data_IF_201034373470
#
_entry.id   IF_201034373470
#
_cell.length_a   1.000
_cell.length_b   1.000
_cell.length_c   1.000
_cell.angle_alpha   90.00
_cell.angle_beta   90.00
_cell.angle_gamma   90.00
#
_symmetry.space_group_name_H-M   'P 1'
#
loop_
_entity.id
_entity.type
_entity.pdbx_description
1 polymer ?
#
# COMPACT_ATOMS: atom_id res chain seq x y z
N UNK A 1 0.27 11.62 -27.24
CA UNK A 1 1.34 10.22 -27.51
C UNK A 1 1.06 9.89 -26.48
N UNK A 2 1.41 8.26 -26.24
CA UNK A 2 1.31 7.37 -25.60
C UNK A 2 2.92 7.78 -24.45
N UNK A 3 2.97 7.69 -23.30
CA UNK A 3 4.32 8.38 -22.90
C UNK A 3 4.53 7.09 -22.24
N UNK A 4 6.27 6.49 -22.64
CA UNK A 4 7.06 5.84 -22.68
C UNK A 4 6.88 4.71 -20.98
N UNK A 5 6.84 3.95 -20.20
CA UNK A 5 7.12 3.45 -19.29
C UNK A 5 8.47 3.28 -19.37
N UNK A 6 9.05 2.92 -18.17
CA UNK A 6 10.52 2.27 -17.72
C UNK A 6 10.33 1.52 -16.70
N UNK A 7 10.37 0.26 -16.21
CA UNK A 7 10.69 -0.41 -15.33
C UNK A 7 11.86 -1.01 -14.94
N UNK A 8 12.48 -1.19 -13.71
CA UNK A 8 13.78 -2.08 -13.02
C UNK A 8 13.79 -2.64 -12.15
N UNK A 9 13.88 -3.89 -11.48
CA UNK A 9 14.17 -4.03 -10.18
C UNK A 9 15.14 -2.92 -9.64
N UNK A 10 15.29 -3.05 -8.34
CA UNK A 10 15.52 -2.66 -7.33
C UNK A 10 16.69 -3.22 -5.98
N UNK A 11 17.37 -3.72 -5.86
CA UNK A 11 17.97 -4.32 -4.80
C UNK A 11 17.82 -3.13 -3.52
N UNK A 12 17.52 -3.53 -2.53
CA UNK A 12 18.03 -2.35 -1.42
C UNK A 12 18.37 -3.61 0.06
N UNK A 13 18.65 -2.98 0.96
CA UNK A 13 18.79 -3.57 2.49
C UNK A 13 18.01 -2.79 3.49
N UNK A 14 16.98 -3.23 4.02
CA UNK A 14 16.63 -2.56 5.53
C UNK A 14 17.58 -3.04 6.24
N UNK A 15 17.51 -1.98 7.82
CA UNK A 15 17.99 -1.73 8.64
C UNK A 15 18.30 -3.42 9.57
N UNK A 16 17.15 -3.69 9.35
CA UNK A 16 16.85 -5.51 10.17
C UNK A 16 18.11 -6.16 9.31
N UNK A 17 19.23 -5.64 8.24
CA UNK A 17 19.84 -6.58 7.14
C UNK A 17 19.19 -6.95 6.43
N UNK A 18 17.77 -7.46 6.38
CA UNK A 18 16.97 -8.16 5.00
C UNK A 18 17.78 -7.41 3.85
N UNK A 19 18.02 -8.30 3.11
CA UNK A 19 17.97 -8.10 1.63
C UNK A 19 16.20 -8.03 0.51
N UNK A 20 16.31 -7.21 0.23
CA UNK A 20 14.48 -6.47 -0.22
C UNK A 20 14.92 -6.32 -1.78
N UNK A 21 13.96 -6.85 -2.89
CA UNK A 21 14.06 -6.21 -4.31
C UNK A 21 12.81 -5.88 -4.48
N UNK A 22 12.85 -4.80 -4.68
CA UNK A 22 11.69 -3.76 -4.77
C UNK A 22 11.46 -3.86 -6.66
N UNK A 23 10.18 -3.29 -7.34
CA UNK A 23 9.85 -3.48 -8.47
C UNK A 23 9.22 -1.61 -8.79
N UNK A 24 10.48 -1.10 -9.92
CA UNK A 24 10.43 0.82 -9.81
C UNK A 24 9.23 0.45 -11.24
N UNK A 25 8.60 1.29 -11.72
CA UNK A 25 7.92 1.72 -12.77
C UNK A 25 7.47 3.40 -12.59
N UNK A 26 8.27 4.37 -13.44
CA UNK A 26 8.25 5.80 -14.16
C UNK A 26 7.95 6.09 -15.23
N UNK A 27 7.24 6.77 -15.70
CA UNK A 27 7.18 7.73 -17.06
C UNK A 27 8.36 8.34 -17.51
N UNK A 28 8.64 7.91 -18.41
CA UNK A 28 9.87 8.81 -18.97
C UNK A 28 9.97 10.26 -19.52
N UNK A 29 9.93 10.98 -18.60
CA UNK A 29 9.75 12.30 -18.39
C UNK A 29 11.24 13.09 -18.02
N UNK A 30 11.46 14.37 -18.64
CA UNK A 30 12.27 15.10 -18.38
C UNK A 30 12.37 16.14 -17.02
N UNK A 31 11.50 15.92 -16.27
CA UNK A 31 11.54 16.65 -14.92
C UNK A 31 11.31 15.24 -13.88
N UNK A 32 11.70 15.13 -12.66
CA UNK A 32 11.12 14.32 -11.74
C UNK A 32 9.81 14.46 -11.24
N UNK A 33 8.71 13.29 -11.32
CA UNK A 33 7.73 13.24 -10.89
C UNK A 33 7.29 12.33 -9.73
N UNK A 34 6.09 12.94 -9.20
CA UNK A 34 5.97 12.34 -7.76
C UNK A 34 5.58 10.82 -7.72
N UNK A 35 6.35 10.17 -6.29
CA UNK A 35 6.77 9.43 -6.18
C UNK A 35 5.86 8.54 -5.52
N UNK A 36 5.11 7.06 -5.83
CA UNK A 36 4.33 6.49 -4.57
C UNK A 36 4.43 5.34 -4.74
N UNK A 37 5.25 4.43 -2.85
CA UNK A 37 5.31 3.36 -2.60
C UNK A 37 3.95 2.49 -2.74
N UNK A 38 4.24 1.37 -3.22
CA UNK A 38 3.05 0.36 -3.44
C UNK A 38 3.27 -0.82 -2.67
N UNK A 39 2.49 -1.10 -1.36
CA UNK A 39 2.70 -2.00 -0.81
C UNK A 39 1.71 -3.35 -0.87
N UNK A 40 2.32 -4.93 -1.02
CA UNK A 40 1.75 -5.49 -2.01
C UNK A 40 0.78 -6.22 -0.66
N UNK A 41 -0.19 -7.17 -1.37
CA UNK A 41 -0.86 -8.14 -0.76
C UNK A 41 0.17 -9.24 0.38
N UNK A 42 -0.67 -9.74 1.29
CA UNK A 42 -0.06 -10.77 1.87
C UNK A 42 0.62 -12.24 1.03
N UNK A 43 0.36 -12.15 0.06
CA UNK A 43 1.24 -12.88 -1.07
C UNK A 43 2.28 -12.44 -1.47
N UNK A 44 3.09 -11.57 -1.43
CA UNK A 44 4.40 -10.94 -1.62
C UNK A 44 4.48 -10.18 -2.55
N UNK A 45 5.17 -9.60 -3.64
CA UNK A 45 5.52 -8.90 -4.24
C UNK A 45 4.85 -9.38 -6.21
N UNK A 46 3.99 -9.91 -6.18
CA UNK A 46 3.78 -10.50 -7.24
C UNK A 46 3.14 -9.44 -8.66
N UNK A 47 2.86 -10.24 -9.99
CA UNK A 47 2.58 -9.61 -10.37
C UNK A 47 1.50 -8.56 -11.10
N UNK A 48 0.35 -8.56 -9.77
CA UNK A 48 -0.63 -8.09 -9.23
C UNK A 48 -0.24 -6.43 -8.54
N UNK A 49 0.89 -7.03 -8.01
CA UNK A 49 1.62 -5.35 -7.21
C UNK A 49 2.42 -5.06 -8.32
N UNK A 50 2.95 -5.92 -8.51
CA UNK A 50 3.81 -4.84 -10.20
C UNK A 50 2.81 -3.83 -11.25
N UNK A 51 1.82 -4.76 -11.82
CA UNK A 51 1.05 -4.32 -12.58
C UNK A 51 0.22 -2.78 -11.61
N UNK A 52 -0.32 -2.91 -10.59
CA UNK A 52 -0.20 -1.22 -9.74
C UNK A 52 0.82 -0.40 -10.30
N UNK A 53 1.87 -0.94 -9.96
CA UNK A 53 2.79 0.02 -10.44
C UNK A 53 3.23 0.58 -11.67
N UNK A 54 2.66 0.07 -12.43
CA UNK A 54 3.11 0.48 -13.71
C UNK A 54 1.59 1.46 -14.35
N UNK A 55 0.27 0.56 -13.70
CA UNK A 55 -0.76 1.69 -13.67
C UNK A 55 -0.69 2.73 -13.06
N UNK A 56 0.11 3.04 -11.92
CA UNK A 56 0.47 4.14 -11.69
C UNK A 56 1.39 5.44 -12.42
N UNK A 57 2.42 4.16 -13.00
CA UNK A 57 3.52 5.24 -13.97
C UNK A 57 2.36 5.80 -15.40
N UNK A 58 1.86 5.27 -15.92
CA UNK A 58 0.22 5.65 -16.79
C UNK A 58 -0.52 6.52 -16.67
N UNK A 59 -0.92 6.74 -15.17
CA UNK A 59 -1.11 7.98 -14.64
C UNK A 59 0.36 9.38 -14.25
N UNK A 60 1.20 8.88 -14.80
CA UNK A 60 2.38 10.05 -14.19
C UNK A 60 2.98 10.04 -13.10
N UNK A 61 3.06 9.10 -12.63
CA UNK A 61 3.85 8.98 -10.95
C UNK A 61 4.96 8.03 -11.12
N UNK A 62 5.75 8.00 -10.47
CA UNK A 62 7.07 6.92 -10.35
C UNK A 62 6.84 6.41 -9.25
N UNK A 63 6.10 5.00 -9.31
CA UNK A 63 5.74 3.72 -8.77
C UNK A 63 6.96 2.76 -8.62
N UNK A 64 6.69 2.01 -6.47
CA UNK A 64 7.89 1.51 -6.63
C UNK A 64 6.67 0.66 -5.62
N UNK A 65 7.13 -0.62 -6.23
CA UNK A 65 6.18 -1.87 -5.78
C UNK A 65 7.61 -2.35 -4.22
N UNK A 66 7.25 -2.60 -3.35
CA UNK A 66 7.93 -2.79 -1.92
C UNK A 66 8.17 -4.03 -2.00
N UNK A 67 9.16 -5.00 -1.83
CA UNK A 67 9.53 -6.32 -1.05
C UNK A 67 9.43 -6.21 0.51
N UNK A 68 8.29 -6.84 1.22
CA UNK A 68 8.43 -6.81 3.09
C UNK A 68 8.64 -8.61 3.11
N UNK A 69 9.13 -9.72 2.34
CA UNK A 69 9.84 -10.72 2.75
C UNK A 69 11.00 -10.92 2.37
N UNK A 70 11.57 -10.25 1.68
CA UNK A 70 12.91 -10.74 0.82
C UNK A 70 12.81 -11.52 -0.33
N UNK A 71 14.04 -11.14 -0.83
CA UNK A 71 14.49 -11.89 -1.93
C UNK A 71 13.28 -12.03 -2.86
N UNK A 72 12.61 -10.99 -3.26
CA UNK A 72 11.53 -11.06 -4.44
C UNK A 72 10.21 -12.02 -3.36
N UNK A 73 10.69 -12.93 -2.52
CA UNK A 73 9.56 -14.13 -1.91
C UNK A 73 8.47 -14.08 -1.73
N UNK A 74 7.07 -14.46 -2.63
CA UNK A 74 5.96 -14.72 -3.84
C UNK A 74 4.89 -15.96 -3.21
N UNK A 75 4.16 -16.41 -3.01
CA UNK A 75 2.93 -17.26 -2.59
C UNK A 75 1.56 -17.38 -3.39
N UNK A 76 1.40 -18.34 -3.80
CA UNK A 76 0.09 -18.23 -3.73
C UNK A 76 -1.08 -19.51 -2.33
N UNK A 77 -0.19 -19.70 -1.64
CA UNK A 77 -0.26 -20.73 -0.46
C UNK A 77 -0.55 -19.54 0.37
N UNK A 78 -1.95 -19.70 1.17
CA UNK A 78 -2.32 -18.88 2.67
C UNK A 78 -1.90 -19.05 3.82
N UNK A 79 -1.41 -20.67 3.68
CA UNK A 79 -0.71 -21.34 4.42
C UNK A 79 0.24 -20.55 4.71
N UNK A 80 1.48 -20.51 3.62
CA UNK A 80 3.06 -19.55 3.54
C UNK A 80 2.95 -18.18 3.68
N UNK A 81 1.50 -17.68 3.02
CA UNK A 81 1.35 -15.64 3.31
C UNK A 81 1.38 -15.46 4.39
N UNK A 82 0.25 -15.98 5.22
CA UNK A 82 0.11 -16.46 6.86
C UNK A 82 1.57 -16.32 7.42
N UNK A 83 1.94 -17.30 7.46
CA UNK A 83 3.28 -17.48 8.17
C UNK A 83 4.64 -16.51 7.67
N UNK A 84 4.79 -16.15 6.58
CA UNK A 84 5.75 -14.84 5.99
C UNK A 84 5.15 -13.85 6.73
N UNK A 85 3.62 -12.98 6.42
CA UNK A 85 3.44 -12.25 7.37
C UNK A 85 3.43 -12.01 9.09
N UNK A 86 3.62 -13.12 9.46
CA UNK A 86 3.59 -12.89 10.70
C UNK A 86 4.75 -13.18 11.03
N UNK A 87 5.69 -13.38 10.21
CA UNK A 87 7.19 -13.67 10.70
C UNK A 87 7.40 -12.04 10.79
N UNK A 88 6.66 -10.94 9.97
CA UNK A 88 7.26 -9.46 10.17
C UNK A 88 6.58 -9.10 11.30
N UNK A 89 5.36 -9.64 12.33
CA UNK A 89 4.71 -9.06 13.14
C UNK A 89 5.62 -9.17 14.56
N UNK A 90 6.79 -10.59 14.35
CA UNK A 90 7.18 -11.27 15.43
C UNK A 90 8.32 -9.84 16.33
N UNK A 91 9.13 -8.83 15.58
CA UNK A 91 9.77 -7.77 15.96
C UNK A 91 9.09 -6.68 15.63
N UNK A 92 8.32 -5.66 16.75
CA UNK A 92 7.47 -4.64 16.80
C UNK A 92 8.41 -3.80 15.59
N UNK A 93 9.26 -3.50 15.01
CA UNK A 93 9.73 -2.34 13.98
C UNK A 93 9.84 -2.86 12.36
N UNK A 94 10.01 -4.34 12.76
CA UNK A 94 9.68 -5.01 10.72
C UNK A 94 9.39 -4.08 9.61
N UNK A 95 7.90 -4.36 10.32
CA UNK A 95 7.03 -3.29 8.84
C UNK A 95 7.78 -1.77 8.64
N UNK A 96 7.89 -1.19 9.34
CA UNK A 96 8.05 0.00 9.36
C UNK A 96 9.75 0.38 8.95
N UNK A 97 10.63 -0.41 9.41
CA UNK A 97 12.12 -0.66 9.20
C UNK A 97 12.14 -1.07 7.44
N UNK A 98 11.65 -2.01 7.15
CA UNK A 98 11.42 -2.16 6.02
C UNK A 98 10.55 -1.26 4.83
N UNK A 99 9.67 -0.81 4.92
CA UNK A 99 8.54 -0.24 3.90
C UNK A 99 9.71 1.46 4.60
N UNK A 100 10.04 2.16 5.81
CA UNK A 100 11.11 3.00 5.51
C UNK A 100 11.97 3.07 4.31
N UNK A 101 13.15 1.67 4.48
CA UNK A 101 13.88 1.03 3.22
C UNK A 101 13.73 1.36 1.63
N UNK A 102 11.92 1.10 1.55
CA UNK A 102 11.54 0.72 0.21
C UNK A 102 11.48 2.40 0.13
N UNK A 103 10.69 2.91 1.26
CA UNK A 103 10.42 4.58 0.89
C UNK A 103 11.36 5.53 0.30
N UNK A 104 12.71 5.33 1.18
CA UNK A 104 14.01 6.05 1.08
C UNK A 104 14.79 5.58 -0.47
N UNK A 105 14.22 4.25 -0.63
CA UNK A 105 14.95 3.94 -2.07
C UNK A 105 14.41 4.47 -3.33
N UNK A 106 13.04 4.73 -3.20
CA UNK A 106 12.01 5.54 -3.64
C UNK A 106 12.55 6.90 -3.97
N UNK A 107 12.26 7.51 -2.84
CA UNK A 107 12.99 8.92 -2.82
C UNK A 107 13.73 9.14 -3.54
N UNK A 108 15.03 8.43 -3.48
CA UNK A 108 16.25 8.42 -3.78
C UNK A 108 16.11 7.94 -5.71
N UNK A 109 15.46 8.17 -6.36
CA UNK A 109 15.77 7.85 -7.67
C UNK A 109 15.74 9.10 -8.39
N UNK A 110 16.45 9.21 -9.31
CA UNK A 110 16.04 10.70 -10.37
C UNK A 110 15.18 10.71 -10.88
N UNK A 111 13.74 9.53 -10.91
CA UNK A 111 12.59 10.18 -11.97
C UNK A 111 12.06 10.48 -10.78
N UNK A 112 11.86 10.92 -9.05
CA UNK A 112 11.31 11.10 -8.00
C UNK A 112 11.44 12.36 -7.44
N UNK A 113 10.39 13.04 -7.72
CA UNK A 113 10.37 14.08 -6.57
C UNK A 113 10.28 14.06 -4.80
N UNK A 114 11.31 13.92 -4.30
CA UNK A 114 11.35 13.35 -2.76
C UNK A 114 10.61 14.02 -2.05
N UNK A 115 9.89 15.42 -2.56
CA UNK A 115 9.39 16.02 -1.74
C UNK A 115 7.64 16.08 -2.10
N UNK A 116 7.46 15.34 -2.85
CA UNK A 116 6.43 14.78 -3.61
C UNK A 116 5.39 13.42 -3.15
N UNK A 117 5.50 12.63 -2.00
CA UNK A 117 5.81 11.29 -2.06
C UNK A 117 4.29 10.65 -0.98
N UNK A 118 3.50 9.42 -1.82
CA UNK A 118 3.00 9.06 -1.52
C UNK A 118 2.77 7.74 -1.04
N UNK A 119 1.98 6.45 -0.45
CA UNK A 119 1.94 5.45 -0.24
C UNK A 119 0.48 4.73 -0.76
N UNK A 120 0.43 3.65 -1.37
CA UNK A 120 -0.90 2.58 -1.12
C UNK A 120 -0.60 1.44 -0.85
N UNK A 121 -1.23 1.00 -0.80
CA UNK A 121 -1.32 -0.45 -0.03
C UNK A 121 -2.53 -1.01 -0.09
N UNK A 122 -2.36 -2.65 0.24
CA UNK A 122 -3.48 -3.64 -0.40
C UNK A 122 -3.70 -4.58 0.61
N UNK A 123 -4.45 -5.10 1.18
CA UNK A 123 -4.41 -6.11 2.81
C UNK A 123 -3.38 -5.82 3.52
N UNK A 124 -2.48 -6.77 3.25
CA UNK A 124 -1.36 -6.60 4.42
C UNK A 124 -0.38 -5.23 4.54
N UNK A 125 -0.23 -5.11 3.03
CA UNK A 125 0.70 -4.45 2.54
C UNK A 125 -0.47 -2.42 2.65
N UNK A 126 -1.69 -2.75 3.45
CA UNK A 126 -2.20 -1.50 3.61
C UNK A 126 -1.94 -1.31 5.23
N UNK A 127 -1.73 -2.33 5.80
CA UNK A 127 -1.31 -2.59 7.07
C UNK A 127 0.27 -1.60 7.16
N UNK A 128 0.87 -2.08 6.41
CA UNK A 128 2.59 -1.47 6.31
C UNK A 128 2.56 -0.39 6.14
N UNK A 129 1.60 0.36 5.37
CA UNK A 129 2.07 2.19 4.77
C UNK A 129 1.12 3.20 5.99
N UNK A 130 0.08 2.28 6.57
CA UNK A 130 -0.26 2.82 7.71
C UNK A 130 0.29 2.83 8.80
N UNK A 131 1.08 2.16 9.35
CA UNK A 131 2.31 1.96 10.37
C UNK A 131 3.39 2.65 9.84
N UNK A 132 4.11 2.99 8.57
CA UNK A 132 4.90 3.39 8.13
C UNK A 132 3.97 5.56 8.19
N UNK A 133 2.88 5.16 7.90
CA UNK A 133 2.38 6.58 8.21
C UNK A 133 2.06 7.01 9.95
N UNK A 134 1.64 6.49 10.66
CA UNK A 134 1.94 6.26 11.94
C UNK A 134 3.12 6.56 12.87
N UNK A 135 4.53 6.42 11.63
CA UNK A 135 5.91 6.24 11.92
C UNK A 135 6.29 7.84 12.53
N UNK A 136 5.62 8.60 11.04
CA UNK A 136 5.82 10.07 11.14
C UNK A 136 6.64 9.71 9.72
N UNK A 137 6.29 9.16 8.55
CA UNK A 137 7.15 9.30 7.81
C UNK A 137 6.60 10.29 6.67
N UNK A 138 7.45 10.77 5.94
CA UNK A 138 7.36 12.10 4.86
C UNK A 138 6.52 11.75 4.13
N UNK A 139 5.25 11.29 3.60
CA UNK A 139 4.06 11.17 2.96
C UNK A 139 3.20 12.34 2.83
N UNK A 140 2.50 12.68 2.36
CA UNK A 140 1.30 13.87 1.59
C UNK A 140 0.16 13.00 1.23
N UNK A 141 0.18 12.04 0.74
CA UNK A 141 -1.28 10.76 1.19
C UNK A 141 -1.01 9.54 1.33
N UNK A 142 -1.90 8.97 1.74
CA UNK A 142 -1.83 7.26 2.26
C UNK A 142 -3.17 6.71 1.60
N UNK A 143 -2.93 5.34 0.84
CA UNK A 143 -4.69 4.86 0.32
C UNK A 143 -4.49 3.56 0.67
N UNK A 144 -5.30 3.50 1.45
CA UNK A 144 -5.10 1.47 1.80
C UNK A 144 -6.80 0.87 1.03
N UNK A 145 -6.31 -0.50 0.26
CA UNK A 145 -7.55 -1.15 0.33
C UNK A 145 -7.56 -2.32 0.62
N UNK A 146 -8.58 -2.55 1.12
CA UNK A 146 -9.42 -3.51 2.17
C UNK A 146 -8.02 -3.82 3.06
N UNK A 147 -7.23 -2.79 4.11
CA UNK A 147 -6.80 -3.74 4.97
C UNK A 147 -6.97 -3.68 6.43
N UNK A 148 -5.58 -3.95 7.16
CA UNK A 148 -5.89 -4.04 8.50
C UNK A 148 -5.60 -3.31 8.87
N UNK A 149 -6.40 -2.12 9.76
CA UNK A 149 -6.25 -0.90 10.07
C UNK A 149 -5.56 -1.19 11.77
N UNK A 150 -5.87 -1.81 12.37
CA UNK A 150 -5.06 -1.98 13.83
C UNK A 150 -3.99 -1.37 13.81
N UNK A 151 -3.53 -0.20 14.75
CA UNK A 151 -2.29 0.00 15.31
C UNK A 151 -1.53 -0.92 16.02
N UNK A 152 -0.20 -1.28 15.83
CA UNK A 152 0.64 -1.41 16.86
C UNK A 152 1.13 -0.25 18.09
N UNK A 153 1.28 0.93 17.32
CA UNK A 153 1.40 2.14 17.83
C UNK A 153 0.38 3.28 17.55
N UNK A 154 -0.93 3.76 18.44
CA UNK A 154 -1.01 4.24 17.78
C UNK A 154 -0.78 6.08 17.62
N UNK A 155 -1.85 6.34 16.18
CA UNK A 155 -1.10 7.46 15.63
C UNK A 155 -1.02 8.67 17.19
N UNK A 156 -0.30 10.11 16.74
CA UNK A 156 -0.30 10.89 18.22
C UNK A 156 -0.73 12.06 17.05
N UNK A 157 -0.73 13.22 17.82
CA UNK A 157 -1.19 14.53 16.92
C UNK A 157 0.49 15.28 16.83
N UNK A 158 0.28 15.37 15.51
CA UNK A 158 1.33 15.84 14.62
C UNK A 158 2.08 15.06 13.94
N UNK A 159 2.21 13.57 14.45
CA UNK A 159 2.84 12.47 14.23
C UNK A 159 2.54 11.99 12.35
N UNK A 160 1.66 12.23 11.90
CA UNK A 160 1.29 11.67 11.08
C UNK A 160 1.33 13.00 9.46
N UNK A 161 1.73 13.15 8.59
CA UNK A 161 2.02 14.09 7.88
C UNK A 161 1.06 13.86 6.97
N UNK A 162 0.34 12.55 6.32
CA UNK A 162 -0.31 12.54 5.13
C UNK A 162 -1.87 12.62 5.36
N UNK A 163 -2.42 13.01 4.36
CA UNK A 163 -4.12 12.89 4.62
C UNK A 163 -4.38 11.49 4.38
N UNK A 164 -5.10 10.80 4.93
CA UNK A 164 -5.36 9.21 5.06
C UNK A 164 -6.72 8.79 4.22
N UNK A 165 -6.69 7.88 3.38
CA UNK A 165 -7.96 7.21 2.62
C UNK A 165 -8.18 5.65 2.85
N UNK A 166 -9.01 5.17 3.17
CA UNK A 166 -8.97 4.13 3.55
C UNK A 166 -10.62 3.49 3.10
N UNK A 167 -9.93 2.66 1.93
CA UNK A 167 -11.01 1.93 1.38
C UNK A 167 -11.47 0.60 1.44
N UNK A 168 -12.59 0.36 2.16
CA UNK A 168 -13.11 -1.19 2.74
C UNK A 168 -14.15 -1.28 2.30
N UNK A 169 -14.02 -2.51 2.28
CA UNK A 169 -15.39 -3.44 2.06
C UNK A 169 -16.38 -3.72 3.11
N UNK A 170 -17.68 -3.75 3.12
CA UNK A 170 -19.10 -4.01 3.71
C UNK A 170 -18.67 -5.35 4.46
N UNK A 171 -18.70 -6.32 3.75
CA UNK A 171 -18.53 -7.72 3.83
C UNK A 171 -17.32 -7.90 3.85
N UNK A 172 -16.67 -7.73 4.73
CA UNK A 172 -14.87 -7.91 4.84
C UNK A 172 -14.69 -8.66 6.38
N UNK A 173 -14.59 -10.14 6.49
CA UNK A 173 -14.37 -10.87 7.15
C UNK A 173 -13.66 -11.00 8.42
N UNK A 174 -12.43 -10.04 7.30
CA UNK A 174 -10.81 -10.30 8.35
C UNK A 174 -11.13 -8.92 9.22
N UNK A 175 -12.00 -7.74 8.87
CA UNK A 175 -11.59 -6.39 8.71
C UNK A 175 -13.04 -6.09 9.20
N UNK A 176 -13.65 -6.13 11.03
CA UNK A 176 -15.15 -5.37 10.85
C UNK A 176 -15.29 -3.81 10.99
N UNK A 177 -16.42 -3.67 10.97
CA UNK A 177 -16.90 -2.32 10.90
C UNK A 177 -16.47 -1.47 12.39
N UNK A 178 -16.47 -2.21 13.04
CA UNK A 178 -15.70 -1.72 14.64
C UNK A 178 -14.18 -1.43 14.33
N UNK A 179 -13.83 -2.21 13.93
CA UNK A 179 -12.07 -1.49 13.64
C UNK A 179 -11.76 -0.36 12.68
N UNK A 180 -12.91 -0.18 11.69
CA UNK A 180 -12.87 1.38 10.95
C UNK A 180 -13.69 2.55 12.06
N UNK A 181 -14.50 1.67 12.97
CA UNK A 181 -15.06 2.87 13.77
C UNK A 181 -13.59 3.38 14.74
N UNK A 182 -12.99 2.40 15.26
CA UNK A 182 -11.81 2.35 15.96
C UNK A 182 -11.04 2.95 15.29
N UNK A 183 -10.40 2.61 13.70
CA UNK A 183 -9.66 3.87 13.44
C UNK A 183 -10.32 5.02 12.88
N UNK A 184 -11.38 5.23 12.71
CA UNK A 184 -11.65 7.06 12.80
C UNK A 184 -11.35 7.49 13.82
N UNK A 185 -12.36 6.90 15.70
CA UNK A 185 -11.64 7.46 16.73
C UNK A 185 -10.17 7.67 16.70
N UNK A 186 -9.38 7.23 16.19
CA UNK A 186 -7.65 7.15 16.19
C UNK A 186 -7.37 8.47 15.47
N UNK A 187 -7.65 8.51 14.45
CA UNK A 187 -7.49 9.29 13.31
C UNK A 187 -7.83 10.92 14.00
N UNK A 188 -8.93 10.90 13.80
CA UNK A 188 -9.48 12.36 14.58
C UNK A 188 -8.85 12.40 15.50
N UNK A 189 -8.77 11.86 16.92
CA UNK A 189 -8.06 12.25 18.08
C UNK A 189 -6.35 12.51 18.36
N UNK A 190 -5.62 11.84 17.24
CA UNK A 190 -4.68 12.57 16.25
C UNK A 190 -4.14 13.51 15.18
N UNK A 191 -5.85 14.31 15.24
CA UNK A 191 -6.01 15.39 13.98
C UNK A 191 -5.48 14.93 12.56
N UNK A 192 -5.70 13.90 12.57
CA UNK A 192 -5.25 12.82 11.11
C UNK A 192 -6.31 13.68 9.95
N UNK A 193 -5.77 14.34 9.23
CA UNK A 193 -6.99 14.25 7.69
C UNK A 193 -7.34 13.25 7.41
N UNK A 194 -8.48 12.56 7.16
CA UNK A 194 -8.71 10.78 6.89
C UNK A 194 -10.11 10.93 6.28
N UNK A 195 -10.57 10.17 5.68
CA UNK A 195 -11.99 9.90 4.59
C UNK A 195 -11.81 8.24 5.12
N UNK A 196 -13.03 7.46 5.16
CA UNK A 196 -13.32 6.00 4.97
C UNK A 196 -14.46 5.84 3.85
N UNK A 197 -14.57 5.06 3.14
CA UNK A 197 -14.94 4.86 1.85
C UNK A 197 -15.14 3.22 2.40
N UNK A 198 -16.36 2.91 2.33
CA UNK A 198 -17.18 1.71 2.76
C UNK A 198 -17.99 1.03 1.43
N UNK A 199 -17.36 0.38 0.69
CA UNK A 199 -18.26 -0.54 -0.16
C UNK A 199 -18.94 -1.24 -0.37
N UNK A 200 -20.74 -1.33 -0.19
CA UNK A 200 -21.61 -2.37 -0.09
C UNK A 200 -21.90 -3.21 -0.81
N UNK A 201 -21.60 -4.66 -0.64
CA UNK A 201 -21.30 -5.96 -1.19
C UNK A 201 -19.82 -6.60 -1.21
N UNK A 202 -19.09 -5.46 -1.41
CA UNK A 202 -17.55 -5.59 -1.34
C UNK A 202 -16.81 -6.55 -0.33
N UNK A 203 -16.21 -7.15 -0.22
CA UNK A 203 -15.08 -8.48 0.58
C UNK A 203 -14.07 -7.88 0.65
N UNK A 204 -13.14 -8.70 1.16
CA UNK A 204 -11.75 -8.37 1.69
C UNK A 204 -11.00 -9.00 0.14
N UNK A 205 -9.80 -8.16 -0.73
CA UNK A 205 -9.57 -8.01 -1.57
C UNK A 205 -10.35 -7.68 -2.62
N UNK A 206 -11.36 -6.69 -2.78
CA UNK A 206 -12.21 -6.37 -3.75
C UNK A 206 -11.59 -5.73 -4.92
N UNK A 207 -10.56 -5.49 -4.59
CA UNK A 207 -9.75 -4.85 -5.62
C UNK A 207 -9.01 -5.91 -6.53
N UNK A 208 -8.54 -7.22 -6.35
CA UNK A 208 -7.99 -7.79 -7.04
C UNK A 208 -8.84 -9.28 -8.21
N UNK A 209 -8.67 -8.65 -9.06
CA UNK A 209 -9.63 -9.58 -10.12
C UNK A 209 -9.17 -11.20 -10.25
N UNK A 210 -8.34 -11.47 -9.18
CA UNK A 210 -7.67 -12.97 -8.72
C UNK A 210 -8.06 -13.57 -7.35
N UNK A 211 -8.72 -12.67 -6.62
CA UNK A 211 -9.27 -12.57 -5.21
C UNK A 211 -9.99 -14.07 -5.34
N UNK A 212 -10.95 -14.39 -5.98
CA UNK A 212 -12.19 -15.42 -6.23
C UNK A 212 -11.47 -17.04 -6.63
N UNK A 213 -10.51 -16.57 -7.66
CA UNK A 213 -9.70 -17.86 -7.76
C UNK A 213 -8.79 -18.57 -6.26
N UNK A 214 -7.99 -17.20 -5.90
CA UNK A 214 -7.00 -17.58 -4.79
C UNK A 214 -7.97 -18.01 -3.73
N UNK A 215 -9.25 -17.61 -3.34
CA UNK A 215 -10.04 -17.77 -2.03
C UNK A 215 -10.42 -19.11 -2.51
N UNK A 216 -11.08 -19.59 -3.20
CA UNK A 216 -11.35 -20.99 -3.77
C UNK A 216 -10.38 -22.07 -3.80
N UNK A 217 -9.17 -21.65 -4.48
CA UNK A 217 -7.94 -22.29 -3.87
C UNK A 217 -7.87 -22.75 -2.81
N UNK A 218 -7.37 -21.90 -1.79
CA UNK A 218 -7.06 -21.88 -0.40
C UNK A 218 -7.82 -22.06 0.63
N UNK A 219 -9.46 -21.73 0.12
CA UNK A 219 -10.40 -21.93 1.47
C UNK A 219 -10.00 -20.76 2.65
N UNK A 220 -9.79 -19.73 1.63
CA UNK A 220 -9.93 -18.00 2.59
C UNK A 220 -11.33 -17.43 2.44
N UNK A 221 -11.96 -16.60 2.89
CA UNK A 221 -13.21 -15.59 2.41
C UNK A 221 -12.06 -13.85 1.67
N UNK A 222 -12.03 -14.60 1.00
CA UNK A 222 -11.66 -13.08 -0.08
C UNK A 222 -12.96 -13.28 -1.27
N UNK A 223 -12.75 -11.80 -2.00
CA UNK A 223 -13.70 -11.83 -3.29
C UNK A 223 -13.45 -10.34 -4.13
N UNK A 224 -13.40 -10.59 -5.57
CA UNK A 224 -13.77 -9.47 -6.28
C UNK A 224 -14.95 -8.51 -6.48
N UNK A 225 -14.48 -7.03 -6.47
CA UNK A 225 -15.53 -6.67 -7.06
C UNK A 225 -15.47 -5.32 -7.67
N UNK A 226 -15.69 -5.40 -9.34
CA UNK A 226 -15.29 -4.48 -9.78
C UNK A 226 -15.34 -3.06 -10.00
N UNK A 227 -16.88 -2.93 -9.02
CA UNK A 227 -17.49 -1.37 -8.79
C UNK A 227 -16.89 -1.18 -7.94
N UNK A 228 -16.40 -1.78 -7.06
CA UNK A 228 -15.93 -1.23 -5.45
C UNK A 228 -14.08 -0.95 -6.13
N UNK A 229 -13.50 -1.90 -7.08
CA UNK A 229 -12.16 -1.72 -7.78
C UNK A 229 -12.30 -0.38 -8.47
N UNK A 230 -12.81 -0.14 -9.40
CA UNK A 230 -13.40 0.94 -10.11
C UNK A 230 -13.53 2.50 -9.24
N UNK A 231 -14.21 2.84 -8.33
CA UNK A 231 -14.52 3.68 -7.36
C UNK A 231 -13.17 3.94 -6.29
N UNK A 232 -12.95 2.79 -6.09
CA UNK A 232 -11.35 3.16 -5.28
C UNK A 232 -10.40 3.77 -5.69
N UNK A 233 -9.93 3.16 -6.92
CA UNK A 233 -8.72 3.79 -7.56
C UNK A 233 -9.11 5.03 -8.17
N UNK A 234 -10.90 5.55 -8.31
CA UNK A 234 -11.16 6.82 -8.26
C UNK A 234 -10.68 8.01 -7.57
N UNK A 235 -11.23 7.25 -6.52
CA UNK A 235 -10.91 7.78 -5.24
C UNK A 235 -9.72 8.16 -4.88
N UNK A 236 -8.90 7.31 -4.99
CA UNK A 236 -7.10 7.15 -4.72
C UNK A 236 -6.47 8.21 -5.73
N UNK A 237 -6.96 8.62 -6.59
CA UNK A 237 -6.19 9.11 -7.88
C UNK A 237 -6.55 10.48 -7.56
N UNK A 238 -8.04 10.99 -7.45
CA UNK A 238 -8.52 12.42 -7.00
C UNK A 238 -7.43 12.41 -5.59
N UNK A 239 -7.04 11.79 -4.84
CA UNK A 239 -7.07 11.98 -3.37
C UNK A 239 -4.76 12.49 -4.04
N UNK A 240 -4.52 11.71 -4.67
CA UNK A 240 -2.77 11.65 -5.10
C UNK A 240 -3.14 12.80 -6.05
N UNK A 241 -3.68 13.68 -7.07
CA UNK A 241 -3.40 14.43 -7.37
C UNK A 241 -4.15 15.80 -6.80
N UNK A 242 -4.61 15.84 -5.43
CA UNK A 242 -5.06 17.00 -4.86
C UNK A 242 -3.63 17.04 -4.13
N UNK A 243 -2.83 16.04 -3.87
CA UNK A 243 -2.13 16.13 -2.41
C UNK A 243 -0.63 15.87 -3.08
N UNK A 244 -0.07 15.78 -4.50
CA UNK A 244 1.11 15.82 -4.89
C UNK A 244 1.34 17.09 -6.01
N UNK A 245 -0.10 17.41 -6.46
CA UNK A 245 0.28 18.43 -7.41
C UNK A 245 1.14 19.43 -7.17
N UNK A 246 0.92 20.36 -5.82
CA UNK A 246 1.33 20.95 -5.38
C UNK A 246 2.63 20.91 -4.80
#
# INVERSE_FOLDING_TARGET
MTTKIQTREIEYTAADGTRLIGYFAAPSTAEPVAGVLVAPEWWGRNEYTEQRARELAEHGYAAFAIDMYGDKNVTTSAAQANEWMMQTFQAPDTIVTRASAGLATLAAQTEVNADKLAAIGFCYGGKVILDLARSGAELKAVVTFHANLSAQVPAQAGQVKAEILVLHGELDSMVSLDDVAHFREEMYAAQVPHEVIVFEDAKHGFSNPQADERAKANGVDLGYNAEAERQGLEAMYELLQRRLAE
#
